data_IF_131171881900
#
_entry.id   IF_131171881900
#
_cell.length_a   1.000
_cell.length_b   1.000
_cell.length_c   1.000
_cell.angle_alpha   90.00
_cell.angle_beta   90.00
_cell.angle_gamma   90.00
#
_symmetry.space_group_name_H-M   'P 1'
#
loop_
_entity.id
_entity.type
_entity.pdbx_description
1 polymer ?
#
# COMPACT_ATOMS: atom_id res chain seq x y z
N UNK A 1 3.24 32.60 5.89
CA UNK A 1 4.15 31.36 5.99
C UNK A 1 2.75 30.76 5.17
N UNK A 2 2.97 29.41 4.12
CA UNK A 2 1.81 28.57 4.03
C UNK A 2 1.39 27.38 5.32
N UNK A 3 0.84 27.60 5.53
CA UNK A 3 0.42 26.49 6.78
C UNK A 3 -0.12 25.25 6.19
N UNK A 4 0.79 23.91 6.35
CA UNK A 4 0.19 22.82 6.36
C UNK A 4 -1.52 22.53 5.39
N UNK A 5 -1.85 23.50 6.09
CA UNK A 5 -3.49 23.28 5.38
C UNK A 5 -3.83 23.84 4.28
N UNK A 6 -2.87 25.47 4.24
CA UNK A 6 -3.47 25.65 2.33
C UNK A 6 -2.62 24.92 1.52
N UNK A 7 -0.98 23.84 1.96
CA UNK A 7 -0.76 23.02 0.79
C UNK A 7 -1.95 21.68 0.95
N UNK A 8 -2.40 21.32 1.80
CA UNK A 8 -3.20 20.03 1.32
C UNK A 8 -4.75 20.72 0.46
N UNK A 9 -4.81 21.97 0.94
CA UNK A 9 -6.10 22.70 0.01
C UNK A 9 -5.55 22.50 -1.40
N UNK A 10 -4.68 23.18 -1.81
CA UNK A 10 -4.30 23.17 -3.20
C UNK A 10 -3.71 21.95 -3.88
N UNK A 11 -2.96 21.30 -3.10
CA UNK A 11 -3.24 19.58 -3.48
C UNK A 11 -4.64 18.81 -4.50
N UNK A 12 -5.38 19.12 -3.15
CA UNK A 12 -6.96 18.27 -3.02
C UNK A 12 -7.55 18.78 -4.27
N UNK A 13 -7.26 20.51 -4.29
CA UNK A 13 -7.87 21.24 -5.36
C UNK A 13 -7.32 20.80 -6.93
N UNK A 14 -5.85 20.39 -7.07
CA UNK A 14 -5.28 19.94 -8.21
C UNK A 14 -5.28 18.48 -8.50
N UNK A 15 -5.40 17.96 -7.77
CA UNK A 15 -5.08 16.15 -7.86
C UNK A 15 -6.72 15.66 -7.25
N UNK A 16 -7.57 16.46 -7.13
CA UNK A 16 -8.91 15.67 -6.33
C UNK A 16 -8.47 15.16 -5.29
N UNK A 17 -7.38 14.91 -4.59
CA UNK A 17 -7.11 13.92 -3.46
C UNK A 17 -6.46 14.92 -2.12
N UNK A 18 -6.93 14.18 -1.36
CA UNK A 18 -5.87 14.97 0.21
C UNK A 18 -4.45 14.13 -0.19
N UNK A 19 -3.73 15.15 -0.13
CA UNK A 19 -2.43 14.52 0.13
C UNK A 19 -1.97 13.57 1.14
N UNK A 20 -2.35 13.91 2.02
CA UNK A 20 -2.48 12.03 3.07
C UNK A 20 -2.93 10.80 2.79
N UNK A 21 -3.80 10.76 1.96
CA UNK A 21 -4.17 9.69 1.36
C UNK A 21 -3.50 9.77 -0.15
N UNK A 22 -2.79 10.31 -0.47
CA UNK A 22 -2.00 10.44 -1.60
C UNK A 22 -0.84 9.69 -1.51
N UNK A 23 -0.53 10.10 -0.29
CA UNK A 23 1.16 9.13 -0.22
C UNK A 23 0.59 8.11 0.30
N UNK A 24 -0.07 7.91 1.17
CA UNK A 24 -0.81 6.56 1.76
C UNK A 24 -0.95 5.77 0.79
N UNK A 25 -1.19 6.08 -0.52
CA UNK A 25 -1.76 5.36 -2.06
C UNK A 25 -0.60 4.64 -2.46
N UNK A 26 0.32 5.86 -2.75
CA UNK A 26 1.59 5.83 -3.34
C UNK A 26 2.51 4.61 -2.49
N UNK A 27 2.64 5.12 -1.15
CA UNK A 27 3.03 3.98 0.00
C UNK A 27 2.40 2.37 0.03
N UNK A 28 1.30 2.24 0.08
CA UNK A 28 0.62 1.31 0.08
C UNK A 28 1.21 0.52 -1.90
N UNK A 29 0.75 0.95 -2.86
CA UNK A 29 1.39 0.36 -3.90
C UNK A 29 3.05 0.04 -4.07
N UNK A 30 3.77 0.74 -3.32
CA UNK A 30 5.16 0.18 -3.12
C UNK A 30 5.28 -1.24 -2.61
N UNK A 31 4.44 -1.14 -1.49
CA UNK A 31 4.62 -2.21 -0.54
C UNK A 31 3.79 -3.71 -0.99
N UNK A 32 2.85 -3.50 -2.42
CA UNK A 32 2.44 -4.58 -2.67
C UNK A 32 3.62 -5.39 -3.28
N UNK A 33 4.02 -3.93 -3.95
CA UNK A 33 5.35 -4.90 -5.42
C UNK A 33 6.79 -5.34 -4.18
N UNK A 34 6.72 -5.07 -2.94
CA UNK A 34 7.75 -5.72 -1.70
C UNK A 34 7.16 -6.86 -1.39
N UNK A 35 5.80 -6.59 -1.30
CA UNK A 35 5.21 -8.29 -0.44
C UNK A 35 5.25 -9.14 -1.85
N UNK A 36 5.47 -8.97 -3.12
CA UNK A 36 5.73 -9.95 -4.17
C UNK A 36 7.04 -10.28 -4.50
N UNK A 37 8.04 -9.37 -4.58
CA UNK A 37 9.55 -9.36 -4.65
C UNK A 37 10.42 -9.90 -3.53
N UNK A 38 9.62 -9.85 -2.31
CA UNK A 38 10.36 -9.98 -1.37
C UNK A 38 9.54 -11.10 -0.17
N UNK A 39 10.19 -11.60 0.81
CA UNK A 39 9.70 -12.76 1.36
C UNK A 39 9.86 -11.75 3.14
N UNK A 40 9.53 -10.78 2.73
CA UNK A 40 9.90 -10.21 4.01
C UNK A 40 8.87 -10.22 5.06
N UNK A 41 8.67 -10.43 6.58
CA UNK A 41 7.46 -10.24 6.98
C UNK A 41 6.21 -9.02 7.11
N UNK A 42 4.94 -9.74 6.72
CA UNK A 42 3.80 -8.37 6.88
C UNK A 42 3.84 -7.16 7.80
N UNK A 43 4.52 -7.82 9.15
CA UNK A 43 4.74 -6.77 10.09
C UNK A 43 5.65 -5.44 9.85
N UNK A 44 6.78 -6.21 9.20
CA UNK A 44 8.03 -5.55 8.97
C UNK A 44 7.84 -4.33 7.66
N UNK A 45 6.92 -4.53 6.40
CA UNK A 45 6.28 -4.18 5.68
C UNK A 45 5.30 -2.76 6.30
N UNK A 46 4.94 -3.25 7.34
CA UNK A 46 3.41 -2.71 8.14
C UNK A 46 4.58 -1.00 8.82
N UNK A 47 5.55 -1.44 9.50
CA UNK A 47 6.11 -1.16 10.14
C UNK A 47 7.16 -0.04 9.15
N UNK A 48 7.63 -0.38 7.82
CA UNK A 48 8.24 0.25 7.20
C UNK A 48 7.24 1.57 6.45
N UNK A 49 5.84 1.18 6.23
CA UNK A 49 5.11 2.68 6.15
C UNK A 49 4.39 3.40 7.02
N UNK A 50 4.80 3.16 8.81
CA UNK A 50 4.39 3.72 9.97
C UNK A 50 2.82 3.22 9.79
N UNK A 51 2.77 2.01 9.97
CA UNK A 51 1.46 1.47 10.94
C UNK A 51 1.94 1.34 12.02
N UNK A 52 0.79 1.12 13.34
CA UNK A 52 1.65 0.84 14.70
C UNK A 52 1.28 -0.60 14.71
N UNK A 53 0.44 -1.31 13.41
CA UNK A 53 0.41 -2.84 14.11
C UNK A 53 -0.37 -2.86 12.18
N UNK A 54 0.02 -4.52 12.36
CA UNK A 54 -0.32 -5.24 10.96
C UNK A 54 -1.59 -4.88 10.69
N UNK A 55 -2.72 -5.37 11.84
CA UNK A 55 -4.10 -5.26 11.23
C UNK A 55 -4.48 -4.09 10.57
N UNK A 56 -3.93 -2.69 11.16
CA UNK A 56 -4.24 -1.27 10.81
C UNK A 56 -3.62 -1.22 9.69
N UNK A 57 -2.46 -2.07 9.07
CA UNK A 57 -2.16 -1.77 7.34
C UNK A 57 -2.92 -3.04 7.11
N UNK A 58 -3.23 -4.38 7.32
CA UNK A 58 -4.18 -4.49 6.71
C UNK A 58 -5.68 -4.53 6.15
N UNK A 59 -6.43 -3.86 7.25
CA UNK A 59 -6.93 -2.63 6.95
C UNK A 59 -7.37 -1.72 5.46
N UNK A 60 -5.90 -1.32 5.97
CA UNK A 60 -5.56 -0.23 4.68
C UNK A 60 -5.27 -0.48 3.34
N UNK A 61 -4.52 -1.93 3.46
CA UNK A 61 -4.13 -2.62 2.47
C UNK A 61 -5.58 -3.19 1.46
N UNK A 62 -6.59 -3.85 1.95
CA UNK A 62 -7.92 -4.65 1.68
C UNK A 62 -8.80 -3.19 1.01
N UNK A 63 -8.86 -2.40 1.78
CA UNK A 63 -9.44 -0.81 0.94
C UNK A 63 -8.86 0.06 0.24
N UNK A 64 -7.87 -0.52 -0.45
CA UNK A 64 -6.92 -0.02 -1.14
C UNK A 64 -7.14 -0.80 -2.66
N UNK A 65 -6.82 -2.55 -2.10
CA UNK A 65 -6.53 -3.30 -3.30
C UNK A 65 -7.39 -4.76 -3.16
N UNK A 66 -8.51 -4.44 -2.25
CA UNK A 66 -9.82 -5.22 -1.91
C UNK A 66 -9.35 -6.80 -1.50
N UNK A 67 -7.69 -7.34 -1.41
CA UNK A 67 -7.25 -8.25 -0.89
C UNK A 67 -6.29 -8.05 0.23
N UNK A 68 -6.40 -8.74 1.68
CA UNK A 68 -5.74 -8.65 2.48
C UNK A 68 -3.72 -8.73 1.25
N UNK A 69 -2.97 -8.29 2.25
CA UNK A 69 -1.26 -8.14 1.53
C UNK A 69 -1.11 -10.35 2.31
N UNK A 70 -1.41 -10.36 2.92
CA UNK A 70 -1.29 -12.12 3.20
C UNK A 70 -1.66 -12.75 1.76
N UNK A 71 -3.08 -12.19 1.57
CA UNK A 71 -3.65 -13.28 0.43
C UNK A 71 -3.43 -12.66 -1.10
N UNK A 72 -2.57 -11.44 -1.36
CA UNK A 72 -2.49 -10.66 -2.21
C UNK A 72 -0.59 -11.64 -2.25
N UNK A 73 0.07 -11.56 -1.84
CA UNK A 73 1.53 -12.67 -1.89
C UNK A 73 1.05 -13.80 -2.42
N UNK A 74 0.23 -14.94 -1.73
CA UNK A 74 -0.34 -15.85 -2.10
C UNK A 74 -0.84 -16.19 -4.13
N UNK A 75 -1.64 -15.13 -3.94
CA UNK A 75 -2.10 -14.83 -5.34
C UNK A 75 -0.90 -14.49 -6.28
N UNK A 76 0.12 -14.12 -6.10
CA UNK A 76 1.20 -13.75 -6.94
C UNK A 76 2.40 -14.85 -7.09
N UNK A 77 2.51 -15.69 -5.88
CA UNK A 77 3.01 -16.53 -6.00
C UNK A 77 2.40 -17.96 -6.67
N UNK A 78 1.00 -18.09 -7.16
CA UNK A 78 0.39 -18.84 -7.81
C UNK A 78 0.01 -18.58 -9.22
N UNK A 79 0.33 -17.68 -9.57
CA UNK A 79 0.51 -17.17 -10.34
C UNK A 79 1.71 -17.14 -11.12
N UNK A 80 2.38 -17.18 -10.91
CA UNK A 80 4.16 -17.22 -10.98
C UNK A 80 4.32 -18.60 -11.79
N UNK A 81 3.86 -19.90 -10.82
CA UNK A 81 3.95 -21.04 -10.72
C UNK A 81 2.59 -21.86 -11.98
N UNK A 82 2.06 -20.67 -12.81
CA UNK A 82 1.11 -20.68 -13.54
C UNK A 82 2.00 -20.93 -15.01
N UNK A 83 2.27 -19.73 -14.64
CA UNK A 83 3.41 -19.43 -16.48
C UNK A 83 4.21 -20.08 -17.02
N UNK A 84 4.92 -21.18 -16.08
CA UNK A 84 6.11 -22.17 -16.21
C UNK A 84 5.15 -23.30 -16.73
N UNK A 85 4.00 -23.57 -16.88
CA UNK A 85 3.37 -24.98 -17.02
C UNK A 85 2.55 -25.20 -18.72
N UNK A 86 2.59 -23.72 -19.35
CA UNK A 86 1.96 -23.38 -20.42
C UNK A 86 3.02 -23.10 -21.72
#
# INVERSE_FOLDING_TARGET
>A
GYSKWHLQRMFKEHTGYPLGEYIRSQKLKKSADRLTTSNEPILNVAISLGFDSQQSFNRSFKRQFGKAPGAWRRSVVQQHSKSLQS
#
